data_IF_923528883826
#
_entry.id   IF_923528883826
#
_cell.length_a   1.000
_cell.length_b   1.000
_cell.length_c   1.000
_cell.angle_alpha   90.00
_cell.angle_beta   90.00
_cell.angle_gamma   90.00
#
_symmetry.space_group_name_H-M   'P 1'
#
loop_
_entity.id
_entity.type
_entity.pdbx_description
1 polymer ?
#
# COMPACT_ATOMS: atom_id res chain seq x y z
N UNK A 1 2.88 -19.23 -26.23
CA UNK A 1 3.68 -19.70 -24.88
C UNK A 1 4.84 -20.19 -24.65
N UNK A 2 5.17 -21.49 -24.98
CA UNK A 2 6.15 -22.43 -24.83
C UNK A 2 7.24 -22.07 -25.90
N UNK A 3 7.29 -21.05 -26.74
CA UNK A 3 8.07 -20.95 -27.81
C UNK A 3 8.89 -19.76 -27.05
N UNK A 4 8.55 -19.05 -26.11
CA UNK A 4 8.83 -18.33 -25.01
C UNK A 4 9.70 -18.63 -23.92
N UNK A 5 9.06 -19.47 -23.22
CA UNK A 5 9.65 -20.00 -22.22
C UNK A 5 10.78 -21.09 -22.28
N UNK A 6 10.82 -22.04 -23.55
CA UNK A 6 11.98 -22.85 -24.11
C UNK A 6 12.99 -21.33 -24.67
N UNK A 7 12.86 -20.60 -25.39
CA UNK A 7 13.82 -19.17 -25.63
C UNK A 7 14.44 -19.13 -24.14
N UNK A 8 13.85 -18.99 -23.37
CA UNK A 8 14.67 -18.28 -21.89
C UNK A 8 15.12 -19.13 -20.71
N UNK A 9 14.52 -20.75 -21.17
CA UNK A 9 15.25 -21.40 -20.48
C UNK A 9 16.44 -22.14 -21.31
N UNK A 10 17.03 -22.10 -22.94
CA UNK A 10 18.12 -22.16 -23.70
C UNK A 10 18.94 -21.21 -23.32
N UNK A 11 18.40 -19.77 -23.37
CA UNK A 11 19.49 -19.10 -23.22
C UNK A 11 20.15 -18.66 -21.64
N UNK A 12 19.44 -19.45 -20.55
CA UNK A 12 19.57 -19.25 -18.91
C UNK A 12 20.15 -20.73 -18.69
N UNK A 13 20.10 -21.97 -19.65
CA UNK A 13 20.53 -22.98 -18.96
C UNK A 13 19.71 -23.55 -17.45
N UNK A 14 18.67 -23.14 -17.92
CA UNK A 14 17.58 -23.11 -16.56
C UNK A 14 16.28 -24.01 -17.01
N UNK A 15 16.25 -25.16 -16.34
CA UNK A 15 15.03 -26.17 -16.30
C UNK A 15 13.83 -25.21 -16.01
N UNK A 16 12.61 -24.58 -17.00
CA UNK A 16 11.64 -23.88 -16.69
C UNK A 16 10.60 -25.01 -17.24
N UNK A 17 10.22 -26.12 -16.97
CA UNK A 17 9.42 -27.01 -17.13
C UNK A 17 8.19 -26.92 -16.73
N UNK A 18 8.41 -26.76 -15.29
CA UNK A 18 7.71 -26.57 -14.46
C UNK A 18 6.71 -25.26 -14.26
N UNK A 19 7.71 -24.48 -14.53
CA UNK A 19 7.29 -22.77 -14.80
C UNK A 19 5.70 -22.59 -15.99
N UNK A 20 5.75 -23.82 -16.47
CA UNK A 20 4.70 -23.74 -17.89
C UNK A 20 3.23 -24.37 -17.11
N UNK A 21 3.56 -25.04 -15.90
CA UNK A 21 1.82 -24.69 -15.02
C UNK A 21 1.30 -23.13 -14.57
N UNK A 22 1.74 -22.30 -14.69
CA UNK A 22 1.47 -21.09 -14.53
C UNK A 22 0.55 -20.70 -15.98
N UNK A 23 0.72 -21.22 -17.32
CA UNK A 23 -0.30 -20.83 -18.32
C UNK A 23 -0.82 -22.02 -18.12
N UNK A 24 -1.21 -23.40 -17.29
CA UNK A 24 -2.28 -24.30 -17.47
C UNK A 24 -3.15 -24.47 -16.37
N UNK A 25 -2.77 -23.70 -15.40
CA UNK A 25 -3.61 -23.85 -14.02
C UNK A 25 -4.50 -22.50 -14.00
N UNK A 26 -5.42 -22.67 -14.25
CA UNK A 26 -6.44 -21.37 -14.31
C UNK A 26 -6.33 -20.91 -12.33
N UNK A 27 -6.75 -19.67 -11.74
CA UNK A 27 -6.51 -19.56 -10.32
C UNK A 27 -5.36 -18.48 -10.03
N UNK A 28 -5.88 -18.34 -8.62
CA UNK A 28 -4.78 -17.53 -7.61
C UNK A 28 -4.63 -18.64 -6.53
N UNK A 29 -3.02 -18.99 -6.97
CA UNK A 29 -2.45 -20.15 -5.76
C UNK A 29 -2.55 -19.38 -4.43
N UNK A 30 -2.83 -20.21 -3.62
CA UNK A 30 -2.03 -20.17 -2.04
C UNK A 30 -1.25 -20.52 -1.23
N UNK A 31 -0.39 -19.43 -0.37
CA UNK A 31 0.87 -19.89 0.07
C UNK A 31 0.79 -19.76 1.11
N UNK A 32 0.38 -20.97 2.07
CA UNK A 32 0.66 -20.93 3.76
C UNK A 32 2.09 -20.51 4.03
N UNK A 33 2.64 -19.76 4.91
CA UNK A 33 3.89 -19.99 5.78
C UNK A 33 3.71 -19.85 7.14
N UNK A 34 4.78 -20.66 7.53
CA UNK A 34 4.64 -20.76 9.15
C UNK A 34 6.46 -20.10 9.56
N UNK A 35 6.99 -19.71 10.36
CA UNK A 35 7.83 -19.32 11.11
C UNK A 35 8.47 -20.12 12.43
N UNK A 36 9.47 -20.20 12.49
CA UNK A 36 9.90 -21.31 13.64
C UNK A 36 11.73 -20.26 13.95
N UNK A 37 11.68 -20.03 15.23
CA UNK A 37 13.15 -19.76 15.96
C UNK A 37 14.09 -20.44 16.63
N UNK A 38 14.93 -20.89 16.47
CA UNK A 38 15.55 -21.87 16.99
C UNK A 38 16.53 -21.07 17.90
N UNK A 39 16.55 -20.42 19.13
CA UNK A 39 17.65 -19.68 20.12
C UNK A 39 18.91 -19.97 20.11
N UNK A 40 18.79 -21.77 20.28
CA UNK A 40 20.36 -22.28 20.85
C UNK A 40 21.14 -22.36 19.77
N UNK A 41 20.52 -22.33 18.14
CA UNK A 41 21.28 -22.61 16.93
C UNK A 41 21.33 -21.32 16.54
N UNK A 42 20.57 -20.23 16.74
CA UNK A 42 20.72 -19.19 15.71
C UNK A 42 19.79 -19.55 14.36
N UNK A 43 18.90 -20.21 14.13
CA UNK A 43 18.33 -20.37 13.33
C UNK A 43 16.90 -20.35 12.97
N UNK A 44 16.79 -19.45 11.64
CA UNK A 44 15.18 -19.09 11.62
C UNK A 44 14.48 -20.04 10.71
N UNK A 45 13.46 -20.33 10.67
CA UNK A 45 13.40 -21.27 9.77
C UNK A 45 11.49 -21.00 9.04
N UNK A 46 11.43 -21.05 7.06
CA UNK A 46 10.10 -21.01 6.76
C UNK A 46 9.66 -21.65 5.71
N UNK A 47 8.43 -22.80 6.91
CA UNK A 47 7.34 -23.79 6.15
C UNK A 47 6.39 -23.33 5.12
N UNK A 48 7.20 -23.23 3.63
CA UNK A 48 6.16 -22.51 2.35
C UNK A 48 5.05 -24.15 2.01
N UNK A 49 3.85 -23.65 2.33
CA UNK A 49 3.02 -24.46 1.50
C UNK A 49 1.75 -24.06 0.72
N UNK A 50 2.25 -24.52 -0.91
CA UNK A 50 1.66 -24.13 -1.36
C UNK A 50 -0.21 -25.17 -1.99
N UNK A 51 -1.05 -24.29 -2.30
CA UNK A 51 -2.50 -24.54 -2.56
C UNK A 51 -2.71 -23.88 -3.73
N UNK A 52 -2.68 -25.13 -4.86
CA UNK A 52 -2.60 -25.05 -6.16
C UNK A 52 -4.66 -25.40 -6.72
N UNK A 53 -5.22 -24.44 -7.51
CA UNK A 53 -6.67 -24.74 -7.96
C UNK A 53 -7.72 -24.63 -6.91
N UNK A 54 -7.68 -24.22 -5.72
CA UNK A 54 -8.15 -24.16 -4.37
C UNK A 54 -9.47 -23.03 -4.93
N UNK A 55 -10.76 -22.81 -4.61
CA UNK A 55 -11.77 -21.76 -5.00
C UNK A 55 -12.82 -21.90 -6.38
N UNK A 56 -12.41 -23.10 -7.19
CA UNK A 56 -12.96 -22.59 -8.28
C UNK A 56 -13.68 -23.28 -8.72
N UNK A 57 -14.94 -23.02 -9.42
CA UNK A 57 -16.08 -23.66 -10.30
C UNK A 57 -15.10 -24.03 -11.28
N UNK A 58 -15.67 -25.50 -11.49
CA UNK A 58 -15.45 -26.20 -12.64
C UNK A 58 -16.34 -26.98 -13.20
N UNK A 59 -16.59 -26.84 -14.70
CA UNK A 59 -17.12 -27.43 -15.52
C UNK A 59 -17.51 -28.67 -15.14
N UNK A 60 -18.89 -29.57 -15.12
CA UNK A 60 -18.99 -30.83 -14.32
C UNK A 60 -18.28 -31.98 -15.40
N UNK A 61 -17.21 -32.51 -14.89
CA UNK A 61 -16.73 -33.20 -15.68
C UNK A 61 -14.89 -33.22 -15.73
N UNK A 62 -14.93 -32.04 -15.79
CA UNK A 62 -13.12 -31.65 -15.94
C UNK A 62 -12.44 -32.01 -14.46
N UNK A 63 -11.25 -32.75 -14.20
CA UNK A 63 -10.27 -32.55 -13.36
C UNK A 63 -9.87 -31.60 -12.97
N UNK A 64 -9.31 -31.34 -12.08
CA UNK A 64 -9.03 -30.57 -11.18
C UNK A 64 -7.25 -30.75 -11.51
N UNK A 65 -7.13 -29.37 -11.85
CA UNK A 65 -5.20 -29.49 -12.07
C UNK A 65 -4.70 -29.36 -10.78
N UNK A 66 -4.02 -29.72 -10.08
CA UNK A 66 -3.82 -29.85 -8.89
C UNK A 66 -1.81 -29.96 -8.31
N UNK A 67 -1.43 -29.46 -9.83
CA UNK A 67 0.20 -29.82 -10.08
C UNK A 67 0.87 -28.67 -9.10
N UNK A 68 1.60 -29.12 -8.08
CA UNK A 68 2.65 -28.05 -7.89
C UNK A 68 3.35 -27.18 -9.24
N UNK A 69 3.23 -25.81 -8.32
CA UNK A 69 3.90 -24.87 -9.46
C UNK A 69 5.10 -24.06 -9.19
N UNK A 70 6.21 -23.72 -9.58
CA UNK A 70 7.63 -23.31 -9.57
C UNK A 70 6.70 -21.95 -9.06
N UNK A 71 6.98 -21.69 -7.54
CA UNK A 71 6.46 -20.46 -7.48
C UNK A 71 7.92 -19.64 -6.75
N UNK A 72 8.37 -18.31 -7.03
CA UNK A 72 9.46 -17.72 -6.88
C UNK A 72 8.78 -16.84 -5.36
N UNK A 73 9.44 -17.26 -4.25
CA UNK A 73 8.74 -16.16 -3.16
C UNK A 73 10.28 -15.21 -2.63
N UNK A 74 10.25 -14.42 -2.69
CA UNK A 74 11.50 -13.33 -2.77
C UNK A 74 11.29 -12.76 -1.04
N UNK A 75 12.44 -13.15 -0.45
CA UNK A 75 12.04 -12.53 1.05
C UNK A 75 13.33 -12.05 1.96
N UNK A 76 13.10 -11.19 2.36
CA UNK A 76 14.00 -10.52 3.44
C UNK A 76 13.93 -10.90 4.87
N UNK A 77 15.31 -10.89 5.64
CA UNK A 77 14.82 -10.78 6.92
C UNK A 77 15.16 -9.67 7.97
N UNK A 78 14.50 -9.03 8.76
CA UNK A 78 14.54 -7.49 9.13
C UNK A 78 15.26 -7.64 10.43
N UNK A 79 16.13 -7.21 11.19
CA UNK A 79 16.07 -7.39 12.69
C UNK A 79 14.97 -6.26 13.59
N UNK A 80 14.27 -7.03 14.58
CA UNK A 80 13.20 -6.59 15.54
C UNK A 80 13.98 -5.31 15.79
N UNK A 81 14.92 -5.34 16.69
CA UNK A 81 15.65 -4.17 17.24
C UNK A 81 16.26 -3.00 16.50
N UNK A 82 16.89 -3.23 15.68
CA UNK A 82 17.90 -2.21 14.80
C UNK A 82 16.94 -1.49 13.27
N UNK A 83 16.31 -2.51 13.33
CA UNK A 83 15.81 -2.50 11.48
C UNK A 83 16.71 -2.86 10.86
N UNK A 84 17.08 -3.57 10.90
CA UNK A 84 18.37 -3.30 9.65
C UNK A 84 18.22 -4.67 9.19
N UNK A 85 18.35 -4.85 7.62
CA UNK A 85 18.13 -6.15 6.62
C UNK A 85 19.07 -7.15 7.23
N UNK A 86 19.48 -7.73 7.90
CA UNK A 86 19.62 -9.12 8.10
C UNK A 86 20.33 -10.54 7.33
N UNK A 87 19.30 -10.83 6.40
CA UNK A 87 19.64 -11.33 5.36
C UNK A 87 18.55 -10.58 4.44
N UNK A 88 19.86 -10.23 2.98
CA UNK A 88 19.64 -9.64 2.26
C UNK A 88 18.16 -10.16 1.33
N UNK A 89 17.37 -9.68 0.40
CA UNK A 89 16.39 -10.35 -0.50
C UNK A 89 17.03 -11.25 -1.17
N UNK A 90 16.25 -12.74 -1.13
CA UNK A 90 16.76 -13.85 -1.53
C UNK A 90 15.59 -14.26 -2.19
N UNK A 91 15.54 -15.02 -3.11
CA UNK A 91 14.36 -16.20 -3.67
C UNK A 91 14.78 -17.21 -3.25
N UNK A 92 13.50 -17.62 -2.97
CA UNK A 92 12.65 -19.25 -2.72
C UNK A 92 11.94 -19.96 -3.63
N UNK A 93 12.91 -20.85 -3.87
CA UNK A 93 11.92 -21.67 -5.53
C UNK A 93 10.64 -22.69 -4.04
N UNK A 94 9.74 -22.39 -4.40
CA UNK A 94 8.53 -23.29 -3.87
C UNK A 94 7.96 -23.95 -5.27
N UNK A 95 9.00 -25.11 -4.97
CA UNK A 95 8.21 -26.43 -6.40
C UNK A 95 7.62 -27.57 -5.84
N UNK A 96 8.11 -27.91 -4.79
CA UNK A 96 7.07 -28.71 -4.06
C UNK A 96 5.40 -28.40 -3.45
N UNK A 97 4.91 -29.46 -3.04
CA UNK A 97 3.58 -28.74 -2.30
C UNK A 97 3.54 -28.10 -1.14
N UNK A 98 5.03 -28.70 -0.37
CA UNK A 98 5.48 -28.00 0.83
C UNK A 98 6.93 -28.16 1.22
N UNK A 99 7.77 -27.16 1.41
CA UNK A 99 9.18 -26.96 1.36
C UNK A 99 9.23 -25.99 2.57
N UNK A 100 11.04 -26.64 3.62
CA UNK A 100 11.30 -25.67 4.35
C UNK A 100 12.49 -24.98 3.97
N UNK A 101 12.85 -24.12 4.36
CA UNK A 101 13.83 -22.88 4.06
C UNK A 101 14.62 -22.57 5.51
N UNK A 102 15.54 -23.00 5.67
CA UNK A 102 16.38 -22.12 6.83
C UNK A 102 17.52 -20.75 6.59
N UNK A 103 17.87 -20.34 7.65
CA UNK A 103 18.35 -19.07 7.67
C UNK A 103 19.28 -19.02 9.03
N UNK A 104 20.31 -20.11 9.09
CA UNK A 104 21.40 -19.65 10.55
C UNK A 104 22.08 -18.73 10.26
N UNK A 105 22.89 -18.51 11.20
CA UNK A 105 23.60 -17.36 12.29
C UNK A 105 23.15 -16.26 12.43
N UNK A 106 21.80 -16.43 12.67
CA UNK A 106 21.12 -14.82 13.44
C UNK A 106 21.06 -15.13 14.89
N UNK A 107 21.45 -13.58 15.10
CA UNK A 107 22.00 -13.44 16.43
C UNK A 107 20.60 -12.80 17.52
N UNK A 108 19.56 -12.78 16.68
CA UNK A 108 17.48 -12.51 17.05
C UNK A 108 16.97 -13.20 16.54
N UNK A 109 15.53 -13.37 16.92
CA UNK A 109 14.78 -14.06 16.11
C UNK A 109 14.18 -12.25 14.90
N UNK A 110 14.27 -12.94 13.83
CA UNK A 110 14.10 -11.92 12.57
C UNK A 110 12.50 -11.29 12.85
N UNK A 111 12.25 -10.53 11.97
CA UNK A 111 10.83 -10.30 10.83
C UNK A 111 10.77 -10.72 9.80
N UNK A 112 10.02 -11.62 9.26
CA UNK A 112 10.20 -11.86 7.27
C UNK A 112 9.05 -11.15 7.42
N UNK A 113 10.20 -10.36 5.73
CA UNK A 113 9.48 -9.41 4.56
C UNK A 113 9.37 -10.75 4.00
N UNK A 114 7.90 -11.01 3.35
CA UNK A 114 7.75 -12.46 2.29
C UNK A 114 7.33 -11.71 1.13
N UNK A 115 7.03 -12.08 -0.07
CA UNK A 115 6.98 -11.91 -0.81
C UNK A 115 6.72 -10.61 -1.33
N UNK A 116 8.00 -10.03 -1.47
CA UNK A 116 9.10 -9.08 -1.50
C UNK A 116 8.40 -8.80 -3.40
N UNK A 117 8.50 -7.15 -3.11
CA UNK A 117 7.48 -6.72 -5.48
C UNK A 117 6.31 -7.67 -5.60
N UNK A 118 6.03 -8.31 -4.82
CA UNK A 118 4.80 -9.33 -5.25
C UNK A 118 5.37 -10.47 -6.19
N UNK A 119 6.62 -10.74 -5.84
CA UNK A 119 7.61 -11.98 -7.01
C UNK A 119 6.72 -12.83 -7.64
N UNK A 120 5.43 -13.50 -6.72
CA UNK A 120 4.67 -14.41 -7.35
C UNK A 120 3.34 -14.14 -7.28
N UNK A 121 2.16 -14.04 -8.05
CA UNK A 121 0.63 -13.69 -8.08
C UNK A 121 -0.15 -14.79 -7.32
N UNK A 122 0.16 -14.87 -6.01
CA UNK A 122 -0.09 -15.45 -4.98
C UNK A 122 -1.14 -15.22 -3.78
N UNK A 123 -1.82 -15.78 -3.47
CA UNK A 123 -2.51 -15.47 -1.93
C UNK A 123 -1.22 -15.85 -0.93
N UNK A 124 -0.43 -15.13 -0.43
CA UNK A 124 0.29 -15.42 1.00
C UNK A 124 -0.73 -15.43 2.23
N UNK A 125 -0.61 -16.65 2.92
CA UNK A 125 -1.02 -16.28 4.26
C UNK A 125 -0.48 -16.71 5.55
N UNK A 126 0.13 -15.73 5.76
CA UNK A 126 0.64 -15.79 7.21
C UNK A 126 0.14 -15.26 8.40
N UNK A 127 0.60 -15.69 9.37
CA UNK A 127 0.14 -14.89 10.56
C UNK A 127 0.76 -13.90 11.22
N UNK A 128 1.51 -12.60 10.75
CA UNK A 128 1.64 -11.55 10.70
C UNK A 128 1.14 -10.78 12.34
N UNK A 129 1.95 -10.61 13.65
CA UNK A 129 1.32 -9.65 14.64
C UNK A 129 1.23 -8.22 13.72
N UNK A 130 0.22 -7.60 14.82
CA UNK A 130 0.01 -6.19 14.63
C UNK A 130 1.61 -5.24 14.48
N UNK A 131 2.44 -5.76 15.74
CA UNK A 131 3.96 -5.32 16.06
C UNK A 131 4.86 -5.66 14.60
N UNK A 132 4.43 -6.85 14.48
CA UNK A 132 4.98 -6.99 13.09
C UNK A 132 4.82 -6.46 11.83
N UNK A 133 3.62 -5.92 11.45
CA UNK A 133 3.04 -5.32 10.65
C UNK A 133 3.33 -4.06 10.94
N UNK A 134 3.49 -3.41 12.01
CA UNK A 134 3.83 -2.15 12.25
C UNK A 134 5.31 -1.56 12.21
N UNK A 135 6.17 -2.81 12.50
CA UNK A 135 7.29 -2.89 12.31
C UNK A 135 7.55 -2.73 10.76
N UNK A 136 7.34 -3.49 9.95
CA UNK A 136 7.54 -3.60 8.21
C UNK A 136 7.35 -2.63 7.68
N UNK A 137 6.12 -1.83 7.63
CA UNK A 137 5.35 -0.60 7.76
C UNK A 137 6.69 0.81 8.03
N UNK A 138 6.73 0.29 8.97
CA UNK A 138 8.12 1.88 9.63
C UNK A 138 9.57 1.44 8.92
N UNK A 139 9.71 0.23 8.86
CA UNK A 139 11.37 -0.10 8.76
C UNK A 139 11.55 -1.09 7.07
N UNK A 140 10.87 -2.35 6.72
CA UNK A 140 10.72 -2.81 5.49
C UNK A 140 11.66 -2.02 4.11
N UNK A 141 13.08 -2.97 4.37
CA UNK A 141 13.74 -2.57 2.93
C UNK A 141 13.32 -2.31 1.73
N UNK A 142 11.86 -3.58 1.51
CA UNK A 142 11.02 -3.35 0.18
C UNK A 142 9.98 -2.77 0.42
N UNK A 143 9.78 -1.52 -0.44
CA UNK A 143 8.87 -0.51 -0.85
C UNK A 143 7.50 -1.28 -0.74
N UNK A 144 7.78 -2.02 -1.67
CA UNK A 144 6.11 -2.73 -1.85
C UNK A 144 5.52 -3.35 -0.44
N UNK A 145 6.46 -3.99 0.42
CA UNK A 145 5.83 -4.41 1.95
C UNK A 145 5.98 -3.43 2.67
N UNK A 146 6.35 -2.53 2.70
CA UNK A 146 6.47 -1.44 3.54
C UNK A 146 4.40 -0.50 3.33
N UNK A 147 4.44 -0.89 2.01
CA UNK A 147 2.84 -0.03 1.56
C UNK A 147 1.87 -1.23 1.52
N UNK A 148 2.04 -2.33 1.40
CA UNK A 148 1.37 -3.66 1.92
C UNK A 148 0.99 -3.73 3.18
N UNK A 149 1.95 -4.03 4.37
CA UNK A 149 1.38 -3.55 5.90
C UNK A 149 0.67 -2.26 6.38
N UNK A 150 1.16 -1.20 5.65
CA UNK A 150 -0.32 0.10 5.94
C UNK A 150 -0.77 -0.49 5.47
N UNK A 151 -1.33 -1.40 4.35
CA UNK A 151 -2.95 -1.27 3.69
C UNK A 151 -3.46 -2.50 4.75
N UNK A 152 -2.96 -3.22 5.34
CA UNK A 152 -3.29 -4.00 5.84
C UNK A 152 -3.73 -3.80 7.29
N UNK A 153 -2.33 -2.91 8.18
CA UNK A 153 -3.13 -2.39 9.05
C UNK A 153 -4.27 -1.10 9.39
N UNK A 154 -4.41 -0.74 8.15
CA UNK A 154 -5.70 0.40 7.73
C UNK A 154 -6.76 -0.08 7.58
N UNK A 155 -6.89 -1.49 6.96
CA UNK A 155 -7.57 -2.18 6.71
C UNK A 155 -8.29 -2.88 8.05
N UNK A 156 -7.34 -3.58 8.64
CA UNK A 156 -8.13 -3.45 10.23
C UNK A 156 -8.46 -2.63 11.06
N UNK A 157 -7.88 -1.50 10.90
CA UNK A 157 -7.84 -0.23 11.74
C UNK A 157 -10.08 0.15 11.29
N UNK A 158 -9.89 0.30 9.93
CA UNK A 158 -11.07 0.33 9.47
C UNK A 158 -12.22 -0.31 9.89
N UNK A 159 -11.95 -1.81 9.51
CA UNK A 159 -12.81 -2.83 10.13
C UNK A 159 -13.10 -3.03 11.63
N UNK A 160 -12.41 -3.04 12.51
CA UNK A 160 -12.42 -2.62 14.16
C UNK A 160 -12.95 -1.68 14.16
N UNK A 161 -13.26 -0.57 13.33
CA UNK A 161 -14.01 1.13 13.86
C UNK A 161 -15.15 0.58 13.24
N UNK A 162 -15.54 -0.30 12.48
CA UNK A 162 -16.60 -0.55 11.64
C UNK A 162 -17.53 -1.58 13.03
N UNK A 163 -16.53 -2.65 13.09
CA UNK A 163 -17.37 -3.16 14.29
C UNK A 163 -17.61 -2.91 15.81
N UNK A 164 -17.21 -1.40 15.73
CA UNK A 164 -17.28 -0.81 17.26
C UNK A 164 -18.61 -0.26 17.20
N UNK A 165 -19.75 0.01 16.20
CA UNK A 165 -20.77 0.13 16.01
C UNK A 165 -20.92 1.64 16.38
N UNK A 166 -20.03 2.39 16.09
CA UNK A 166 -20.36 4.26 16.67
C UNK A 166 -19.68 4.98 17.82
N UNK A 167 -19.17 3.51 18.57
CA UNK A 167 -18.25 3.92 20.27
C UNK A 167 -17.35 4.67 19.83
N UNK A 168 -16.21 5.14 20.28
CA UNK A 168 -15.38 6.00 19.98
C UNK A 168 -13.91 5.07 19.62
N UNK A 169 -13.39 5.14 18.51
CA UNK A 169 -13.16 4.25 17.83
C UNK A 169 -11.29 5.11 17.87
N UNK A 170 -9.91 4.68 18.13
CA UNK A 170 -8.72 5.11 18.74
C UNK A 170 -7.93 4.11 17.85
N UNK A 171 -7.15 4.42 16.65
CA UNK A 171 -6.29 3.57 15.76
C UNK A 171 -5.36 3.03 17.12
N UNK A 172 -4.41 2.00 16.56
CA UNK A 172 -3.67 1.36 17.58
C UNK A 172 -2.22 2.43 17.57
N UNK A 173 -1.44 2.43 18.41
CA UNK A 173 -0.56 3.50 19.23
C UNK A 173 0.91 2.66 17.63
N UNK A 174 0.98 1.63 17.57
CA UNK A 174 1.74 0.74 16.22
C UNK A 174 1.73 1.69 15.18
N UNK A 175 0.27 1.47 14.58
CA UNK A 175 -0.03 1.70 12.94
C UNK A 175 0.12 3.75 13.14
N UNK A 176 -0.24 4.35 13.92
CA UNK A 176 -0.26 5.78 14.37
C UNK A 176 1.73 5.92 13.86
N UNK A 177 2.05 5.18 14.69
CA UNK A 177 3.53 5.44 14.47
C UNK A 177 4.48 5.16 13.49
N UNK A 178 4.09 3.86 12.83
CA UNK A 178 4.68 3.57 11.79
C UNK A 178 4.11 4.40 10.32
N UNK A 179 2.97 4.54 9.72
CA UNK A 179 2.38 5.94 9.38
C UNK A 179 3.38 7.31 9.23
N UNK A 180 3.79 7.92 10.88
CA UNK A 180 4.76 8.82 11.37
C UNK A 180 5.73 8.51 10.73
N UNK A 181 6.67 7.60 10.91
CA UNK A 181 7.68 7.13 10.47
C UNK A 181 7.87 7.06 8.98
N UNK A 182 6.39 6.37 8.10
CA UNK A 182 6.52 6.70 6.67
C UNK A 182 6.61 8.26 5.98
N UNK A 183 5.50 9.29 6.77
CA UNK A 183 5.43 10.63 6.76
C UNK A 183 7.05 10.92 6.88
N UNK A 184 7.52 11.01 7.78
CA UNK A 184 9.01 11.79 8.25
C UNK A 184 10.07 10.99 7.39
N UNK A 185 9.81 9.81 6.90
CA UNK A 185 11.14 9.39 6.23
C UNK A 185 11.69 9.88 5.50
N UNK A 186 13.31 10.39 5.16
CA UNK A 186 13.90 11.27 4.05
C UNK A 186 15.16 10.10 3.70
N UNK A 187 15.20 9.06 3.94
CA UNK A 187 15.82 8.24 3.03
C UNK A 187 15.46 7.80 1.67
N UNK A 188 14.21 7.29 2.10
CA UNK A 188 13.41 6.92 0.58
C UNK A 188 13.02 7.89 -0.41
N UNK A 189 13.73 7.65 -0.99
CA UNK A 189 13.51 7.83 -3.04
C UNK A 189 12.86 8.35 -3.47
N UNK A 190 12.06 7.24 -3.57
CA UNK A 190 11.14 6.86 -4.34
C UNK A 190 9.60 7.94 -3.40
N UNK A 191 9.00 8.54 -3.10
CA UNK A 191 7.85 9.46 -2.58
C UNK A 191 6.47 9.33 -3.34
N UNK A 192 6.26 8.33 -4.39
CA UNK A 192 5.33 8.12 -4.84
C UNK A 192 4.69 7.06 -4.09
N UNK A 193 5.80 5.95 -3.65
CA UNK A 193 5.37 5.01 -2.59
C UNK A 193 5.32 5.27 -1.22
N UNK A 194 5.84 6.11 -0.33
CA UNK A 194 5.50 6.76 0.64
C UNK A 194 4.29 7.88 0.33
N UNK A 195 3.81 8.06 -0.48
CA UNK A 195 2.20 8.60 -0.44
C UNK A 195 1.26 7.23 -0.92
N UNK A 196 1.41 6.24 -1.87
CA UNK A 196 0.60 5.58 -1.74
C UNK A 196 0.55 4.68 -0.11
N UNK A 197 1.60 4.56 0.84
CA UNK A 197 1.50 3.56 2.05
C UNK A 197 0.68 4.64 3.25
N UNK A 198 0.68 6.35 3.02
CA UNK A 198 -0.32 6.62 3.81
C UNK A 198 -1.44 6.96 3.35
N UNK A 199 -1.81 6.70 1.70
CA UNK A 199 -3.15 6.49 1.56
C UNK A 199 -3.99 5.23 2.07
N UNK A 200 -5.06 5.46 2.77
CA UNK A 200 -5.85 4.34 3.26
C UNK A 200 -6.61 3.39 2.57
N UNK A 201 -6.70 2.49 2.68
CA UNK A 201 -7.50 1.37 1.57
C UNK A 201 -9.19 1.79 1.09
N UNK A 202 -9.38 1.74 0.07
CA UNK A 202 -10.37 1.97 -1.03
C UNK A 202 -11.95 1.81 -0.13
N UNK A 203 -13.00 1.89 -0.11
CA UNK A 203 -14.06 1.17 0.50
C UNK A 203 -14.24 0.39 -0.62
N UNK A 204 -14.56 0.24 -1.81
CA UNK A 204 -14.67 -0.91 -2.44
C UNK A 204 -13.32 -2.57 -2.26
N UNK A 205 -11.90 -2.00 -2.71
CA UNK A 205 -10.93 -2.81 -1.53
C UNK A 205 -11.38 -3.75 -0.52
N UNK A 206 -11.90 -2.70 0.80
CA UNK A 206 -12.46 -2.68 2.11
C UNK A 206 -13.63 -4.20 1.57
N UNK A 207 -14.40 -4.11 0.77
CA UNK A 207 -16.09 -4.93 0.84
C UNK A 207 -15.48 -6.06 -0.33
N UNK A 208 -14.72 -6.57 -0.68
CA UNK A 208 -14.14 -7.64 -1.57
C UNK A 208 -13.95 -8.63 -0.03
N UNK A 209 -13.59 -8.01 0.71
CA UNK A 209 -12.96 -8.68 1.95
C UNK A 209 -14.01 -9.01 3.27
N UNK A 210 -14.81 -8.08 3.16
CA UNK A 210 -16.12 -8.39 4.04
C UNK A 210 -16.79 -9.52 3.83
N UNK A 211 -17.45 -10.31 4.67
CA UNK A 211 -18.45 -10.70 4.22
C UNK A 211 -19.84 -10.73 4.51
N UNK A 212 -20.64 -10.20 3.48
CA UNK A 212 -22.02 -9.92 3.50
C UNK A 212 -23.29 -10.11 4.23
N UNK A 213 -24.00 -9.30 4.24
CA UNK A 213 -23.86 -8.19 3.90
C UNK A 213 -23.35 -6.89 4.45
N UNK A 214 -22.27 -6.14 4.16
CA UNK A 214 -21.76 -4.81 4.02
C UNK A 214 -22.60 -3.72 3.91
N UNK A 215 -23.18 -2.95 5.35
CA UNK A 215 -24.00 -1.77 5.62
C UNK A 215 -22.52 -0.69 4.93
N UNK A 216 -22.83 -0.12 3.48
CA UNK A 216 -21.22 0.78 2.85
C UNK A 216 -21.87 2.73 3.54
N UNK A 217 -22.77 2.63 4.65
CA UNK A 217 -22.58 4.05 5.20
C UNK A 217 -22.06 4.07 6.53
N UNK A 218 -21.72 2.37 6.97
CA UNK A 218 -21.26 2.59 8.72
C UNK A 218 -19.89 2.04 7.69
N UNK A 219 -19.48 1.51 6.72
CA UNK A 219 -18.03 1.91 5.94
C UNK A 219 -16.90 3.21 6.52
N UNK A 220 -18.08 3.95 5.20
CA UNK A 220 -17.65 5.39 4.93
C UNK A 220 -17.57 6.12 6.03
N UNK A 221 -18.02 5.72 6.55
CA UNK A 221 -18.14 6.17 8.53
C UNK A 221 -16.87 6.40 8.93
N UNK A 222 -16.67 4.93 8.86
CA UNK A 222 -15.32 4.31 9.78
C UNK A 222 -14.28 4.71 9.28
N UNK A 223 -14.32 4.56 7.92
CA UNK A 223 -13.63 4.89 7.16
C UNK A 223 -13.13 6.45 7.42
N UNK A 224 -13.89 7.14 7.66
CA UNK A 224 -13.64 8.59 8.09
C UNK A 224 -12.90 9.36 9.49
N UNK A 225 -13.66 8.43 10.27
CA UNK A 225 -13.22 8.00 11.71
C UNK A 225 -12.04 7.79 12.08
N UNK A 226 -11.59 6.92 10.99
CA UNK A 226 -10.06 6.44 11.30
C UNK A 226 -9.21 7.32 10.34
N UNK A 227 -9.58 7.85 9.13
CA UNK A 227 -8.87 9.11 8.83
C UNK A 227 -8.71 10.45 9.47
N UNK A 228 -9.70 10.95 10.18
CA UNK A 228 -9.67 12.02 11.20
C UNK A 228 -8.34 11.68 12.37
N UNK A 229 -8.87 10.39 12.92
CA UNK A 229 -7.80 10.12 14.10
C UNK A 229 -6.64 9.85 13.60
N UNK A 230 -6.12 9.78 12.47
CA UNK A 230 -5.07 9.73 11.86
C UNK A 230 -4.64 11.53 11.47
N UNK A 231 -5.36 11.80 10.72
CA UNK A 231 -5.04 13.61 10.70
C UNK A 231 -4.93 13.95 12.60
N UNK A 232 -5.55 14.21 13.02
CA UNK A 232 -4.95 14.52 14.10
C UNK A 232 -3.96 14.39 14.67
N UNK A 233 -3.64 12.58 14.75
CA UNK A 233 -2.39 12.43 15.63
C UNK A 233 -0.85 12.71 14.69
N UNK A 234 -0.60 12.73 13.63
CA UNK A 234 -0.07 13.21 12.82
C UNK A 234 0.10 15.03 12.08
N UNK A 235 -1.30 15.94 12.89
CA UNK A 235 -1.08 17.07 12.37
C UNK A 235 0.41 17.83 11.91
N UNK A 236 1.13 17.84 12.91
CA UNK A 236 2.34 18.48 12.90
C UNK A 236 3.18 18.16 11.92
N UNK A 237 3.70 16.88 11.55
CA UNK A 237 4.41 16.04 10.83
C UNK A 237 3.73 16.09 8.99
N UNK A 238 2.19 16.46 9.36
CA UNK A 238 1.78 16.73 7.71
C UNK A 238 2.29 18.21 7.08
N UNK A 239 1.71 18.98 8.29
CA UNK A 239 2.43 20.05 8.08
C UNK A 239 3.55 20.58 7.58
N UNK A 240 4.73 19.64 8.49
CA UNK A 240 6.07 20.29 7.81
C UNK A 240 6.33 19.17 6.78
N UNK A 241 5.91 18.40 6.46
CA UNK A 241 6.19 17.38 5.20
C UNK A 241 5.35 18.21 4.03
N UNK A 242 4.24 18.63 4.06
CA UNK A 242 3.94 19.41 3.08
C UNK A 242 4.51 21.23 2.76
N UNK A 243 5.24 21.88 3.79
CA UNK A 243 5.64 23.00 3.68
C UNK A 243 6.85 22.38 2.91
N UNK A 244 7.44 21.78 3.04
CA UNK A 244 8.97 20.72 2.86
C UNK A 244 8.93 20.62 0.76
N UNK A 245 7.41 20.04 0.83
CA UNK A 245 7.30 19.34 -0.75
C UNK A 245 6.45 20.33 -1.22
N UNK A 246 6.45 21.45 -0.54
CA UNK A 246 5.69 22.43 -1.76
C UNK A 246 6.82 23.08 -2.37
N UNK A 247 6.34 23.20 -3.83
CA UNK A 247 7.09 24.61 -5.07
C UNK A 247 7.19 25.84 -4.33
N UNK A 248 8.72 26.34 -4.36
CA UNK A 248 9.17 27.56 -4.41
C UNK A 248 8.35 28.58 -5.12
N UNK A 249 8.66 29.77 -4.75
CA UNK A 249 7.40 30.86 -5.73
C UNK A 249 7.40 30.98 -7.07
N UNK A 250 8.65 31.28 -7.64
CA UNK A 250 9.45 30.74 -8.98
C UNK A 250 9.78 29.70 -9.40
N UNK A 251 9.75 27.98 -8.85
CA UNK A 251 9.70 26.78 -9.38
C UNK A 251 8.38 26.46 -10.20
N UNK A 252 9.54 26.27 -11.78
CA UNK A 252 8.67 25.87 -12.88
C UNK A 252 8.02 24.42 -12.81
N UNK A 253 6.54 24.33 -13.36
CA UNK A 253 6.09 23.13 -13.58
C UNK A 253 7.21 22.11 -14.37
N UNK A 254 7.48 20.97 -13.71
CA UNK A 254 8.44 19.83 -14.05
C UNK A 254 7.25 18.21 -14.45
N UNK A 255 7.71 18.11 -15.43
CA UNK A 255 6.60 16.57 -15.86
C UNK A 255 7.86 15.58 -16.11
N UNK A 256 8.15 15.10 -14.61
CA UNK A 256 8.79 13.56 -14.59
C UNK A 256 8.25 13.17 -13.89
N UNK A 257 8.88 11.91 -13.43
CA UNK A 257 8.66 10.50 -12.17
C UNK A 257 8.71 11.52 -10.97
N UNK A 258 10.07 11.87 -10.73
CA UNK A 258 10.40 12.68 -8.96
C UNK A 258 9.23 13.70 -9.05
N UNK A 259 9.03 14.53 -9.75
CA UNK A 259 8.43 15.79 -9.65
C UNK A 259 7.07 15.38 -9.52
N UNK A 260 6.27 13.99 -10.33
CA UNK A 260 5.20 13.68 -10.02
C UNK A 260 5.08 13.26 -8.19
N UNK A 261 5.66 12.41 -8.27
CA UNK A 261 6.01 11.49 -6.45
C UNK A 261 6.25 12.76 -5.63
N UNK A 262 6.90 13.80 -5.49
CA UNK A 262 6.57 15.08 -4.84
C UNK A 262 5.11 15.64 -4.70
N UNK A 263 4.73 15.95 -5.67
CA UNK A 263 3.33 16.34 -5.84
C UNK A 263 2.40 15.38 -5.14
N UNK A 264 2.36 13.86 -6.11
CA UNK A 264 1.64 12.76 -4.76
C UNK A 264 1.82 13.30 -3.05
N UNK A 265 2.65 13.31 -2.66
CA UNK A 265 2.62 13.37 -1.43
C UNK A 265 2.71 13.99 -0.43
N UNK A 266 2.78 15.33 -1.72
CA UNK A 266 2.26 16.78 -0.86
C UNK A 266 0.52 16.84 -1.51
N UNK A 267 0.18 16.22 -2.30
CA UNK A 267 -1.81 16.23 -2.02
C UNK A 267 -2.03 14.79 -1.17
N UNK A 268 -1.42 14.53 -0.45
CA UNK A 268 -1.77 13.17 0.62
C UNK A 268 -1.35 13.68 1.75
N UNK A 269 -0.99 14.73 1.81
CA UNK A 269 -0.61 15.69 3.09
C UNK A 269 -1.35 16.96 3.08
N UNK A 270 -1.93 17.33 1.95
CA UNK A 270 -3.52 18.12 1.71
C UNK A 270 -4.38 17.86 2.30
N UNK A 271 -5.00 16.38 2.02
CA UNK A 271 -6.15 15.17 2.13
C UNK A 271 -6.29 15.33 3.54
N UNK A 272 -4.92 15.25 4.22
CA UNK A 272 -5.26 14.77 5.69
C UNK A 272 -5.87 15.82 6.44
N UNK A 273 -4.95 17.26 6.12
CA UNK A 273 -4.90 18.43 6.90
C UNK A 273 -6.64 19.24 6.64
N UNK A 274 -6.80 18.97 5.29
CA UNK A 274 -8.16 19.52 5.09
C UNK A 274 -9.21 19.04 5.71
N UNK A 275 -9.09 17.75 6.26
CA UNK A 275 -10.20 16.99 7.34
C UNK A 275 -10.37 17.85 8.23
N UNK A 276 -9.93 18.73 8.90
CA UNK A 276 -10.16 19.80 10.03
C UNK A 276 -11.07 20.73 9.54
N UNK A 277 -11.36 20.81 8.22
CA UNK A 277 -12.90 21.75 8.20
C UNK A 277 -12.78 23.26 8.70
N UNK A 278 -11.43 23.10 9.13
CA UNK A 278 -11.43 24.88 9.90
C UNK A 278 -11.05 25.88 8.91
N UNK A 279 -11.25 27.27 9.08
CA UNK A 279 -10.65 28.26 8.45
C UNK A 279 -8.98 28.00 7.84
N UNK A 280 -8.25 27.80 8.81
CA UNK A 280 -7.25 27.59 8.06
C UNK A 280 -6.29 26.61 7.07
N UNK A 281 -7.49 25.52 7.40
CA UNK A 281 -7.21 24.29 6.24
C UNK A 281 -7.87 24.66 4.91
N UNK A 282 -8.91 25.63 5.16
CA UNK A 282 -10.17 25.90 3.98
C UNK A 282 -9.26 26.74 2.98
N UNK A 283 -8.00 28.02 3.73
CA UNK A 283 -7.18 28.57 3.60
C UNK A 283 -6.06 28.40 2.82
N UNK A 284 -5.41 26.97 3.12
CA UNK A 284 -4.65 26.18 3.01
C UNK A 284 -4.55 25.80 1.36
N UNK A 285 -6.17 25.06 1.17
CA UNK A 285 -6.42 24.41 0.12
C UNK A 285 -6.78 25.56 -1.33
N UNK A 286 -7.57 26.67 -0.34
CA UNK A 286 -7.69 27.89 -1.83
C UNK A 286 -6.40 28.34 -2.48
N UNK A 287 -5.14 28.36 -1.27
CA UNK A 287 -3.52 28.77 -1.53
C UNK A 287 -3.31 28.09 -2.27
N UNK A 288 -3.12 27.00 -2.38
CA UNK A 288 -2.61 25.59 -3.32
C UNK A 288 -3.56 25.82 -4.39
N UNK A 289 -4.54 25.65 -4.65
CA UNK A 289 -5.73 25.83 -5.63
C UNK A 289 -5.31 26.85 -7.19
N UNK A 290 -5.26 28.02 -6.07
CA UNK A 290 -4.76 29.50 -6.66
C UNK A 290 -3.36 29.25 -7.32
N UNK A 291 -2.61 28.84 -6.70
CA UNK A 291 -1.25 28.42 -6.86
C UNK A 291 -0.71 27.36 -7.90
N UNK A 292 -1.63 26.28 -7.93
CA UNK A 292 -1.31 25.19 -9.18
C UNK A 292 -2.18 25.51 -10.70
N UNK A 293 -3.12 26.68 -10.35
CA UNK A 293 -3.66 27.52 -11.45
C UNK A 293 -3.03 28.46 -12.08
N UNK A 294 -2.27 28.62 -11.47
CA UNK A 294 -1.10 29.90 -12.03
C UNK A 294 -0.11 28.98 -12.61
N UNK A 295 0.57 27.68 -12.28
CA UNK A 295 1.31 26.86 -12.55
C UNK A 295 1.01 26.10 -13.74
N UNK A 296 -0.34 26.18 -14.14
CA UNK A 296 -1.19 25.22 -15.14
C UNK A 296 -1.16 23.92 -14.41
N UNK A 297 -0.16 23.53 -13.12
CA UNK A 297 -0.86 22.25 -12.72
C UNK A 297 -1.80 21.43 -12.41
N UNK A 298 -2.64 20.52 -13.39
CA UNK A 298 -3.74 20.27 -13.25
C UNK A 298 -3.75 19.10 -11.62
N UNK A 299 -2.79 18.55 -11.72
CA UNK A 299 -2.66 17.52 -10.48
C UNK A 299 -3.09 18.53 -8.88
N UNK A 300 -2.35 19.08 -8.98
CA UNK A 300 -2.44 19.83 -7.61
C UNK A 300 -3.72 20.70 -7.35
N UNK A 301 -4.27 21.79 -8.44
CA UNK A 301 -5.25 22.10 -8.95
C UNK A 301 -6.63 21.17 -8.49
N UNK A 302 -6.84 19.79 -8.97
CA UNK A 302 -7.78 18.82 -9.07
C UNK A 302 -7.73 18.67 -7.13
N UNK A 303 -6.10 18.28 -6.77
CA UNK A 303 -6.50 17.49 -5.65
C UNK A 303 -6.84 18.86 -4.41
N UNK A 304 -6.48 19.81 -4.55
CA UNK A 304 -6.75 21.17 -3.66
C UNK A 304 -8.21 21.55 -4.23
N UNK A 305 -9.12 21.08 -5.29
CA UNK A 305 -10.37 21.43 -5.60
C UNK A 305 -11.34 20.25 -4.95
N UNK A 306 -10.71 19.02 -4.51
CA UNK A 306 -11.16 18.29 -3.98
C UNK A 306 -11.58 18.59 -2.43
N UNK A 307 -10.29 19.04 -2.29
CA UNK A 307 -10.16 19.00 -0.76
C UNK A 307 -11.41 19.99 -0.45
N UNK A 308 -11.43 21.43 -0.91
CA UNK A 308 -12.56 22.34 -0.78
C UNK A 308 -14.27 21.80 -0.67
N UNK A 309 -14.40 20.71 -2.04
CA UNK A 309 -15.31 20.29 -1.96
C UNK A 309 -16.01 19.68 -1.05
N UNK A 310 -15.12 19.34 0.02
CA UNK A 310 -15.57 18.35 1.44
C UNK A 310 -16.46 19.70 2.23
N UNK A 311 -16.22 20.81 2.20
CA UNK A 311 -17.00 21.71 2.38
C UNK A 311 -17.20 22.63 1.56
N UNK A 312 -18.76 22.19 1.43
CA UNK A 312 -19.94 23.35 -0.10
C UNK A 312 -20.64 23.91 0.15
N UNK A 313 -20.54 24.60 1.43
CA UNK A 313 -21.09 25.65 1.82
C UNK A 313 -20.07 27.07 1.59
N UNK A 314 -18.72 26.83 1.82
CA UNK A 314 -17.54 27.73 2.32
C UNK A 314 -17.61 28.32 0.81
N UNK A 315 -17.24 29.84 0.52
CA UNK A 315 -17.27 30.82 -0.27
C UNK A 315 -16.07 30.13 -1.55
N UNK A 316 -14.97 29.79 -1.19
CA UNK A 316 -13.89 29.63 -1.74
C UNK A 316 -14.04 28.18 -2.82
N UNK A 317 -14.57 27.11 -1.78
CA UNK A 317 -14.99 26.14 -2.83
C UNK A 317 -15.80 26.18 -3.94
N UNK A 318 -16.98 27.42 -3.56
CA UNK A 318 -17.92 27.86 -4.92
C UNK A 318 -17.17 28.85 -5.77
N UNK A 319 -16.25 29.31 -5.38
CA UNK A 319 -15.16 30.28 -6.39
C UNK A 319 -14.01 29.01 -6.88
N UNK A 320 -13.82 28.20 -6.88
CA UNK A 320 -13.09 27.13 -7.14
C UNK A 320 -13.32 26.41 -7.46
N UNK A 321 -14.82 25.85 -7.70
CA UNK A 321 -15.47 25.07 -8.57
C UNK A 321 -16.18 25.94 -9.66
N UNK A 322 -16.40 26.81 -9.43
CA UNK A 322 -17.05 28.26 -10.57
C UNK A 322 -15.21 28.37 -12.00
N UNK A 323 -14.31 28.42 -11.18
CA UNK A 323 -12.86 28.73 -11.71
C UNK A 323 -12.40 27.74 -12.50
N UNK A 324 -12.86 26.58 -11.90
CA UNK A 324 -11.90 25.60 -12.63
C UNK A 324 -12.97 24.73 -13.79
N UNK A 325 -14.42 25.17 -13.95
CA UNK A 325 -15.34 25.07 -14.86
C UNK A 325 -14.94 26.13 -15.78
N UNK A 326 -14.35 27.02 -15.43
CA UNK A 326 -14.51 28.43 -16.77
C UNK A 326 -13.20 28.39 -17.09
N UNK A 327 -11.96 27.39 -16.71
CA UNK A 327 -10.74 27.00 -17.02
C UNK A 327 -10.87 25.88 -17.61
N UNK A 328 -11.52 24.97 -18.02
CA UNK A 328 -12.41 24.11 -18.70
C UNK A 328 -12.45 24.73 -20.38
N UNK A 329 -12.88 25.66 -20.35
CA UNK A 329 -13.48 26.05 -21.69
C UNK A 329 -14.22 25.51 -22.60
N UNK A 330 -14.91 24.63 -22.27
CA UNK A 330 -15.62 23.35 -22.89
C UNK A 330 -14.58 22.19 -23.23
N UNK A 331 -13.67 21.86 -22.91
CA UNK A 331 -12.72 20.73 -22.89
C UNK A 331 -13.69 19.59 -22.18
N UNK A 332 -14.29 18.72 -22.72
CA UNK A 332 -15.06 17.07 -22.17
C UNK A 332 -13.75 16.97 -20.93
N UNK A 333 -12.94 16.40 -21.48
CA UNK A 333 -11.71 15.67 -20.26
C UNK A 333 -11.41 16.62 -19.31
N UNK A 334 -11.50 17.73 -19.42
CA UNK A 334 -11.59 18.59 -18.01
C UNK A 334 -12.83 18.31 -17.42
N UNK A 335 -14.11 19.02 -17.52
CA UNK A 335 -15.10 19.19 -17.54
C UNK A 335 -15.34 17.40 -17.11
N UNK A 336 -15.02 16.64 -17.06
CA UNK A 336 -15.44 15.10 -16.35
C UNK A 336 -15.04 14.71 -15.03
N UNK A 337 -13.96 15.76 -15.00
CA UNK A 337 -12.93 15.49 -13.88
C UNK A 337 -13.45 15.92 -12.52
#
# INVERSE_FOLDING_TARGET
CDDFRSAMADANGRDLSQFEEWYLQPGTPQVDVQSDWDADTGTYSLTLKQKVGAGQAHLPGEKQRETPMLIPVVVGLLDKESGAEVVPSKVLELVEPEQRFEFPGLKAEPVPSLLRDFSAPVKLDYSYTDEDLSFLAAYDTDNFNRWEAAQILGSKAIKECYAAEGEAYVPSKGFVDALRRILTDKETKDLSLLAYALVLPAESALMETMSPPTDPVRLHLARNTVRKAMAEALAEDMQKRYAELSPGPDEELVIDGPSAARRALRNVCLGYMSIAKDDASIARCAKQFSEARARKCMTDKLAALRCLLETPERSEAVEALQAFYDDAAGDALVVNK
#
